data_IF_429828117144
#
_entry.id   IF_429828117144
#
_cell.length_a   1.000
_cell.length_b   1.000
_cell.length_c   1.000
_cell.angle_alpha   90.00
_cell.angle_beta   90.00
_cell.angle_gamma   90.00
#
_symmetry.space_group_name_H-M   'P 1'
#
loop_
_entity.id
_entity.type
_entity.pdbx_description
1 polymer ?
#
# COMPACT_ATOMS: atom_id res chain seq x y z
N UNK A 1 32.03 4.28 -3.54
CA UNK A 1 30.83 2.91 -3.20
C UNK A 1 30.31 2.61 -1.80
N UNK A 2 31.32 1.63 -1.18
CA UNK A 2 31.03 1.47 0.13
C UNK A 2 29.97 1.89 1.29
N UNK A 3 30.16 2.83 1.08
CA UNK A 3 29.63 3.93 2.10
C UNK A 3 27.97 3.93 1.56
N UNK A 4 27.40 3.84 0.32
CA UNK A 4 26.14 3.96 -0.76
C UNK A 4 25.34 2.82 -0.50
N UNK A 5 26.32 1.79 -0.21
CA UNK A 5 25.64 0.43 0.17
C UNK A 5 25.31 0.10 1.49
N UNK A 6 25.80 1.19 2.69
CA UNK A 6 25.67 0.74 3.82
C UNK A 6 24.33 1.36 4.52
N UNK A 7 24.03 2.65 3.77
CA UNK A 7 22.94 3.68 3.75
C UNK A 7 21.85 2.88 2.99
N UNK A 8 22.27 2.82 1.85
CA UNK A 8 21.00 1.93 1.46
C UNK A 8 20.42 0.03 2.03
N UNK A 9 21.18 -0.59 2.75
CA UNK A 9 21.49 -1.97 3.71
C UNK A 9 20.07 -0.89 5.21
N UNK A 10 20.74 -0.03 5.47
CA UNK A 10 20.39 0.44 7.19
C UNK A 10 18.65 1.20 6.78
N UNK A 11 18.60 1.68 6.24
CA UNK A 11 17.58 2.23 5.90
C UNK A 11 16.02 1.44 5.39
N UNK A 12 15.69 0.72 4.50
CA UNK A 12 14.93 -0.67 4.34
C UNK A 12 14.85 -1.62 5.91
N UNK A 13 15.66 -1.69 6.69
CA UNK A 13 15.80 -2.60 7.72
C UNK A 13 15.33 -1.62 8.55
N UNK A 14 15.41 -0.16 8.66
CA UNK A 14 14.83 0.32 9.94
C UNK A 14 13.52 0.40 9.85
N UNK A 15 12.92 0.41 8.29
CA UNK A 15 11.53 0.80 7.86
C UNK A 15 10.83 -0.37 8.37
N UNK A 16 11.54 -2.02 7.98
CA UNK A 16 10.67 -3.16 8.42
C UNK A 16 11.43 -3.42 10.04
N UNK A 17 12.20 -2.87 10.78
CA UNK A 17 12.39 -3.05 12.39
C UNK A 17 11.05 -2.20 12.88
N UNK A 18 10.25 -1.08 12.28
CA UNK A 18 9.18 -0.09 12.68
C UNK A 18 8.19 -0.97 12.76
N UNK A 19 7.62 -1.71 13.77
CA UNK A 19 6.52 -1.67 14.61
C UNK A 19 5.70 -1.39 13.28
N UNK A 20 5.27 0.18 13.37
CA UNK A 20 4.31 1.15 12.23
C UNK A 20 4.08 0.20 10.74
N UNK A 21 4.93 -0.33 10.19
CA UNK A 21 5.23 -1.14 8.75
C UNK A 21 4.60 -2.35 8.74
N UNK A 22 4.11 -2.81 9.83
CA UNK A 22 3.39 -3.83 9.82
C UNK A 22 1.80 -4.17 10.27
N UNK A 23 1.38 -2.42 11.04
CA UNK A 23 0.59 -1.93 11.05
C UNK A 23 -0.19 -1.33 9.76
N UNK A 24 0.56 -0.71 9.13
CA UNK A 24 -0.06 -0.53 7.90
C UNK A 24 -0.32 -1.19 7.01
N UNK A 25 0.30 -2.54 7.01
CA UNK A 25 0.14 -3.57 5.97
C UNK A 25 -1.04 -4.33 6.28
N UNK A 26 -1.14 -4.48 7.69
CA UNK A 26 -2.34 -4.81 7.96
C UNK A 26 -3.37 -4.29 7.73
N UNK A 27 -3.78 -3.03 8.54
CA UNK A 27 -4.72 -1.99 8.09
C UNK A 27 -4.85 -1.87 6.20
N UNK A 28 -3.93 -1.62 5.59
CA UNK A 28 -3.86 -2.08 4.07
C UNK A 28 -4.57 -3.35 3.59
N UNK A 29 -4.41 -4.45 4.05
CA UNK A 29 -4.92 -5.88 3.21
C UNK A 29 -6.69 -6.06 4.25
N UNK A 30 -6.68 -5.23 5.43
CA UNK A 30 -8.42 -5.43 5.87
C UNK A 30 -9.18 -4.66 4.87
N UNK A 31 -8.70 -3.39 4.75
CA UNK A 31 -9.04 -2.37 3.94
C UNK A 31 -9.40 -3.08 2.16
N UNK A 32 -8.48 -3.77 2.01
CA UNK A 32 -8.41 -4.22 0.73
C UNK A 32 -9.63 -5.60 0.63
N UNK A 33 -9.58 -6.28 2.22
CA UNK A 33 -10.66 -7.54 1.96
C UNK A 33 -11.54 -6.90 2.13
N UNK A 34 -11.92 -5.31 2.83
CA UNK A 34 -13.97 -5.41 2.91
C UNK A 34 -14.15 -4.55 1.33
N UNK A 35 -13.14 -4.13 1.27
CA UNK A 35 -13.80 -3.61 -0.54
C UNK A 35 -13.97 -5.00 -1.35
N UNK A 36 -13.32 -6.28 -1.17
CA UNK A 36 -13.41 -7.32 -1.91
C UNK A 36 -14.80 -8.23 -1.55
N UNK A 37 -14.89 -7.32 -0.12
CA UNK A 37 -16.29 -8.53 0.11
C UNK A 37 -17.83 -7.66 -0.38
N UNK A 38 -17.46 -6.26 -0.52
CA UNK A 38 -18.47 -5.07 -1.05
C UNK A 38 -18.76 -5.39 -2.48
N UNK A 39 -17.62 -5.73 -2.97
CA UNK A 39 -17.92 -5.82 -4.54
C UNK A 39 -18.39 -6.99 -5.32
N UNK A 40 -17.77 -8.26 -4.36
CA UNK A 40 -18.59 -9.55 -5.10
C UNK A 40 -20.26 -10.00 -4.94
N UNK A 41 -20.88 -9.60 -4.03
CA UNK A 41 -22.28 -9.17 -3.88
C UNK A 41 -22.94 -8.48 -4.95
N UNK A 42 -21.94 -7.53 -5.36
CA UNK A 42 -22.67 -6.71 -6.16
C UNK A 42 -22.22 -6.85 -7.75
N UNK A 43 -20.83 -7.56 -7.78
CA UNK A 43 -21.01 -7.95 -9.50
C UNK A 43 -21.17 -9.83 -9.61
N UNK A 44 -22.12 -10.67 -8.68
CA UNK A 44 -22.24 -11.84 -8.62
C UNK A 44 -21.38 -12.96 -9.37
N UNK A 45 -19.71 -12.26 -9.24
CA UNK A 45 -18.43 -12.78 -9.41
C UNK A 45 -17.34 -12.35 -8.83
N UNK A 46 -16.28 -13.75 -8.46
CA UNK A 46 -15.26 -12.95 -7.70
C UNK A 46 -13.96 -12.67 -8.64
N UNK A 47 -14.24 -11.62 -9.16
CA UNK A 47 -13.15 -10.73 -10.26
C UNK A 47 -12.35 -9.76 -9.36
N UNK A 48 -10.72 -10.03 -9.15
CA UNK A 48 -10.47 -9.31 -8.60
C UNK A 48 -9.83 -7.80 -9.15
N UNK A 49 -10.57 -7.69 -10.58
CA UNK A 49 -10.10 -6.19 -11.27
C UNK A 49 -10.89 -5.03 -10.35
N UNK A 50 -12.30 -5.29 -9.77
CA UNK A 50 -12.57 -4.27 -8.84
C UNK A 50 -11.55 -3.71 -7.34
N UNK A 51 -10.97 -4.96 -6.77
CA UNK A 51 -10.29 -5.22 -5.73
C UNK A 51 -8.74 -4.02 -6.63
N UNK A 52 -8.13 -4.88 -7.55
CA UNK A 52 -6.84 -3.90 -8.17
C UNK A 52 -7.31 -2.39 -8.35
N UNK A 53 -8.22 -1.99 -8.76
CA UNK A 53 -8.71 -0.68 -9.36
C UNK A 53 -9.12 0.17 -7.68
N UNK A 54 -9.28 -0.52 -6.87
CA UNK A 54 -9.60 0.32 -5.46
C UNK A 54 -8.13 0.36 -5.00
N UNK A 55 -7.11 -0.82 -5.01
CA UNK A 55 -5.37 -0.74 -4.52
C UNK A 55 -4.84 0.62 -5.41
N UNK A 56 -5.10 0.96 -6.41
CA UNK A 56 -4.24 1.61 -6.97
C UNK A 56 -4.68 3.18 -6.36
N UNK A 57 -6.10 3.73 -6.19
CA UNK A 57 -6.66 5.03 -5.29
C UNK A 57 -6.01 4.60 -3.84
N UNK A 58 -6.00 3.75 -3.33
CA UNK A 58 -5.84 3.79 -1.62
C UNK A 58 -3.74 3.99 -1.88
N UNK A 59 -3.55 3.56 -2.92
CA UNK A 59 -1.72 3.43 -2.54
C UNK A 59 -1.66 5.55 -3.00
N UNK A 60 -2.67 5.76 -4.16
CA UNK A 60 -2.22 7.08 -4.01
C UNK A 60 -2.14 8.15 -3.18
N UNK A 61 -3.27 7.82 -2.16
CA UNK A 61 -3.47 8.77 -0.62
C UNK A 61 -2.51 8.23 -0.19
N UNK A 62 -1.09 7.44 -0.14
CA UNK A 62 -0.06 6.86 0.87
C UNK A 62 0.71 7.07 -0.32
N UNK A 63 0.92 7.50 -1.15
CA UNK A 63 1.98 7.99 -1.76
C UNK A 63 2.08 9.37 -1.63
N UNK A 64 3.72 10.06 -1.62
CA UNK A 64 4.23 11.24 -1.12
C UNK A 64 3.58 12.21 -2.22
N UNK A 65 4.20 11.29 -3.88
CA UNK A 65 3.87 12.41 -5.24
C UNK A 65 2.64 12.75 -5.11
N UNK A 66 1.50 12.39 -4.65
CA UNK A 66 0.05 13.14 -4.48
C UNK A 66 -0.48 14.55 -4.19
N UNK A 67 0.77 15.21 -3.44
CA UNK A 67 1.05 16.83 -3.13
C UNK A 67 1.87 16.99 -3.57
N UNK A 68 2.40 16.87 -4.72
CA UNK A 68 3.66 17.54 -5.83
C UNK A 68 3.00 18.21 -6.80
N UNK A 69 1.57 18.64 -7.07
CA UNK A 69 1.26 19.16 -8.00
C UNK A 69 0.27 20.36 -7.88
N UNK A 70 0.60 21.17 -7.18
CA UNK A 70 -0.48 22.37 -7.12
C UNK A 70 0.95 23.48 -7.18
N UNK A 71 0.96 23.90 -8.32
CA UNK A 71 2.40 25.35 -8.66
C UNK A 71 1.25 25.83 -9.22
#
# INVERSE_FOLDING_TARGET
>A
MKNTMRITRKEPMAYFASPIAYVVIAAFMAIMGHFFRLIVPVTGEAFMRGVFANMATVLLFISPASIGHHG
#
